data_IF_302308209477
#
_entry.id   IF_302308209477
#
_cell.length_a   1.000
_cell.length_b   1.000
_cell.length_c   1.000
_cell.angle_alpha   90.00
_cell.angle_beta   90.00
_cell.angle_gamma   90.00
#
_symmetry.space_group_name_H-M   'P 1'
#
loop_
_entity.id
_entity.type
_entity.pdbx_description
1 polymer ?
#
# COMPACT_ATOMS: atom_id res chain seq x y z
N UNK A 1 7.37 -2.05 -8.73
CA UNK A 1 5.70 -1.12 -8.84
C UNK A 1 5.79 0.63 -8.46
N UNK A 2 5.60 1.49 -9.21
CA UNK A 2 6.01 2.31 -9.19
C UNK A 2 4.40 3.48 -9.66
N UNK A 3 3.52 3.82 -8.63
CA UNK A 3 2.48 4.29 -9.33
C UNK A 3 1.98 5.60 -8.43
N UNK A 4 1.78 6.79 -9.06
CA UNK A 4 1.82 7.99 -8.42
C UNK A 4 0.48 8.76 -9.61
N UNK A 5 -0.56 9.16 -8.57
CA UNK A 5 -1.67 9.69 -9.47
C UNK A 5 -1.51 11.18 -10.39
N UNK A 6 0.06 11.47 -9.75
CA UNK A 6 0.12 12.94 -10.15
C UNK A 6 1.72 12.83 -10.47
N UNK A 7 2.12 12.26 -11.77
CA UNK A 7 3.15 12.23 -11.92
C UNK A 7 4.38 13.43 -12.61
N UNK A 8 3.27 14.62 -12.60
CA UNK A 8 4.29 15.71 -12.53
C UNK A 8 4.77 16.39 -11.27
N UNK A 9 4.43 15.68 -10.12
CA UNK A 9 4.96 16.09 -8.68
C UNK A 9 5.70 15.56 -8.62
N UNK A 10 6.55 15.69 -7.74
CA UNK A 10 7.93 14.93 -7.55
C UNK A 10 8.00 13.81 -6.46
N UNK A 11 7.24 13.01 -6.94
CA UNK A 11 6.64 11.52 -5.94
C UNK A 11 7.22 10.88 -6.77
N UNK A 12 7.92 10.01 -5.73
CA UNK A 12 8.20 8.88 -6.14
C UNK A 12 7.49 7.70 -6.48
N UNK A 13 6.45 7.42 -6.15
CA UNK A 13 5.23 6.44 -6.90
C UNK A 13 5.26 5.07 -5.87
N UNK A 14 6.32 4.80 -4.56
CA UNK A 14 6.87 3.59 -4.11
C UNK A 14 6.01 3.77 -2.91
N UNK A 15 4.92 4.25 -2.41
CA UNK A 15 3.95 4.16 -0.94
C UNK A 15 3.88 2.81 -1.07
N UNK A 16 3.26 1.57 -2.33
CA UNK A 16 2.49 0.65 -2.19
C UNK A 16 3.84 -0.39 -1.83
N UNK A 17 4.92 -0.22 -2.66
CA UNK A 17 6.11 -1.28 -3.03
C UNK A 17 6.88 -1.36 -1.21
N UNK A 18 6.80 -0.17 -0.54
CA UNK A 18 7.15 -0.09 0.95
C UNK A 18 5.71 -0.47 1.62
N UNK A 19 4.61 -0.57 1.66
CA UNK A 19 3.44 -1.12 2.32
C UNK A 19 3.97 -3.27 2.43
N UNK A 20 4.14 -3.50 0.88
CA UNK A 20 3.91 -4.99 0.70
C UNK A 20 5.63 -5.13 1.08
N UNK A 21 7.16 -4.47 1.68
CA UNK A 21 7.90 -5.00 2.23
C UNK A 21 7.60 -5.01 3.48
N UNK A 22 6.59 -4.17 4.06
CA UNK A 22 6.37 -4.29 5.72
C UNK A 22 5.46 -5.00 6.81
N UNK A 23 4.46 -5.55 5.23
CA UNK A 23 3.44 -6.39 5.79
C UNK A 23 2.94 -7.70 5.42
N UNK A 24 2.98 -8.65 5.82
CA UNK A 24 2.69 -9.99 5.19
C UNK A 24 1.67 -10.08 4.48
N UNK A 25 0.53 -9.46 4.20
CA UNK A 25 -0.21 -9.48 3.20
C UNK A 25 -1.11 -8.36 3.18
N UNK A 26 -1.46 -7.63 1.91
CA UNK A 26 -1.93 -6.10 1.70
C UNK A 26 -2.60 -6.63 0.13
N UNK A 27 -4.55 -6.07 0.82
CA UNK A 27 -5.09 -6.28 -0.15
C UNK A 27 -5.86 -4.96 -0.44
N UNK A 28 -6.10 -4.58 -1.84
CA UNK A 28 -6.62 -3.23 -2.29
C UNK A 28 -7.80 -3.07 -3.11
N UNK A 29 -8.85 -2.44 -2.29
CA UNK A 29 -10.30 -2.41 -3.24
C UNK A 29 -10.32 -1.23 -3.81
N UNK A 30 -10.27 -0.75 -4.53
CA UNK A 30 -11.26 0.67 -5.00
C UNK A 30 -12.05 0.78 -6.33
N UNK A 31 -12.95 1.67 -6.17
CA UNK A 31 -13.91 1.82 -7.03
C UNK A 31 -14.23 3.27 -6.96
N UNK A 32 -14.31 3.62 -8.30
CA UNK A 32 -14.57 5.09 -8.45
C UNK A 32 -15.72 5.20 -8.14
N UNK A 33 -15.96 6.88 -7.60
CA UNK A 33 -16.92 7.60 -7.03
C UNK A 33 -17.31 6.76 -5.46
N UNK A 34 -16.40 5.81 -4.89
CA UNK A 34 -16.39 5.19 -3.87
C UNK A 34 -15.37 5.17 -2.79
N UNK A 35 -13.79 5.50 -3.58
CA UNK A 35 -12.47 5.77 -2.79
C UNK A 35 -12.20 4.09 -2.88
N UNK A 36 -11.23 4.27 -1.81
CA UNK A 36 -9.82 3.61 -2.29
C UNK A 36 -10.09 2.72 -0.55
N UNK A 37 -9.78 1.78 -0.32
CA UNK A 37 -9.95 0.99 0.76
C UNK A 37 -8.33 -0.47 0.75
N UNK A 38 -7.58 0.25 1.59
CA UNK A 38 -6.45 -1.16 1.94
C UNK A 38 -6.58 -1.42 2.90
N UNK A 39 -5.99 -2.43 2.96
CA UNK A 39 -6.12 -3.59 4.46
C UNK A 39 -5.02 -4.48 4.45
N UNK A 40 -3.90 -4.16 5.46
CA UNK A 40 -3.20 -4.48 5.92
C UNK A 40 -3.42 -5.56 7.05
N UNK A 41 -2.43 -6.52 6.95
CA UNK A 41 -1.96 -7.74 7.59
C UNK A 41 -0.84 -7.86 8.30
N UNK A 42 0.03 -7.74 9.60
CA UNK A 42 1.05 -8.02 10.04
C UNK A 42 0.98 -9.47 11.11
N UNK A 43 1.60 -10.19 10.68
CA UNK A 43 2.12 -11.08 12.04
C UNK A 43 3.30 -10.69 12.17
N UNK A 44 2.70 -10.86 14.27
CA UNK A 44 3.73 -10.56 14.98
C UNK A 44 4.10 -11.64 15.41
N UNK A 45 5.76 -12.25 15.57
CA UNK A 45 6.04 -13.10 16.56
C UNK A 45 6.52 -12.65 17.65
N UNK A 46 5.87 -13.05 18.60
CA UNK A 46 6.26 -13.19 19.95
C UNK A 46 7.54 -13.38 20.31
N UNK A 47 8.65 -12.83 20.78
CA UNK A 47 9.83 -13.80 21.39
C UNK A 47 9.59 -14.31 22.47
N UNK A 48 9.13 -15.05 23.17
CA UNK A 48 9.06 -15.57 24.27
C UNK A 48 10.63 -16.09 24.92
#
# INVERSE_FOLDING_TARGET
>A
PLYTSKPELERSGMGFTVMETFMDSLEVKSEEGKGTKVVMKKKFNIVS
#
